data_IF_541507644158
#
_entry.id   IF_541507644158
#
_cell.length_a   1.000
_cell.length_b   1.000
_cell.length_c   1.000
_cell.angle_alpha   90.00
_cell.angle_beta   90.00
_cell.angle_gamma   90.00
#
_symmetry.space_group_name_H-M   'P 1'
#
loop_
_entity.id
_entity.type
_entity.pdbx_description
1 polymer ?
#
# COMPACT_ATOMS: atom_id res chain seq x y z
N UNK A 1 -15.29 19.11 3.15
CA UNK A 1 -15.13 17.81 4.07
C UNK A 1 -14.18 17.16 3.58
N UNK A 2 -13.43 16.92 4.33
CA UNK A 2 -12.28 15.41 3.68
C UNK A 2 -13.10 13.85 4.32
N UNK A 3 -12.96 13.27 3.08
CA UNK A 3 -13.50 11.94 4.21
C UNK A 3 -13.04 11.73 5.28
N UNK A 4 -13.59 11.07 5.99
CA UNK A 4 -12.91 10.53 7.38
C UNK A 4 -11.84 9.23 6.98
N UNK A 5 -12.23 8.36 5.66
CA UNK A 5 -11.58 7.35 5.36
C UNK A 5 -11.62 7.20 3.98
N UNK A 6 -10.45 7.36 3.16
CA UNK A 6 -9.68 7.49 1.54
C UNK A 6 -9.36 6.63 1.19
N UNK A 7 -10.37 5.11 1.30
CA UNK A 7 -10.07 3.61 0.32
C UNK A 7 -11.34 2.91 0.43
N UNK A 8 -11.32 1.96 -0.49
CA UNK A 8 -12.61 0.95 -0.38
C UNK A 8 -11.89 -0.31 -0.62
N UNK A 9 -13.14 -1.39 -0.39
CA UNK A 9 -12.78 -2.74 -0.71
C UNK A 9 -13.86 -3.14 -1.88
N UNK A 10 -13.64 -3.88 -2.72
CA UNK A 10 -14.43 -4.12 -3.91
C UNK A 10 -14.41 -5.47 -4.01
N UNK A 11 -15.54 -6.18 -3.25
CA UNK A 11 -15.35 -7.81 -3.57
C UNK A 11 -15.87 -7.80 -5.17
N UNK A 12 -15.30 -8.23 -5.76
CA UNK A 12 -14.83 -8.97 -7.22
C UNK A 12 -15.96 -10.16 -7.17
N UNK A 13 -17.07 -10.24 -7.62
CA UNK A 13 -17.47 -11.34 -8.17
C UNK A 13 -16.86 -12.62 -8.68
N UNK A 14 -16.96 -13.73 -8.28
CA UNK A 14 -16.23 -15.20 -7.97
C UNK A 14 -15.65 -15.95 -9.48
N UNK A 15 -16.11 -15.41 -10.69
CA UNK A 15 -15.18 -16.14 -11.95
C UNK A 15 -13.58 -15.49 -11.98
N UNK A 16 -13.02 -14.62 -11.09
CA UNK A 16 -11.79 -13.82 -11.21
C UNK A 16 -10.81 -15.08 -10.35
N UNK A 17 -11.67 -15.80 -9.36
CA UNK A 17 -10.87 -17.02 -8.48
C UNK A 17 -10.36 -15.84 -7.49
N UNK A 18 -9.76 -16.66 -6.68
CA UNK A 18 -9.06 -16.19 -4.98
C UNK A 18 -7.84 -16.13 -5.47
N UNK A 19 -7.22 -14.87 -6.38
CA UNK A 19 -5.72 -14.77 -6.84
C UNK A 19 -4.75 -14.50 -6.27
N UNK A 20 -5.37 -13.77 -4.72
CA UNK A 20 -3.82 -13.14 -3.89
C UNK A 20 -4.44 -13.52 -2.11
N UNK A 21 -3.71 -13.69 -1.60
CA UNK A 21 -3.80 -14.38 -0.21
C UNK A 21 -2.96 -12.89 0.49
N UNK A 22 -4.30 -12.03 0.65
CA UNK A 22 -3.70 -10.78 1.35
C UNK A 22 -3.31 -10.66 2.67
N UNK A 23 -3.32 -11.77 3.95
CA UNK A 23 -3.25 -11.91 4.72
C UNK A 23 -1.46 -12.21 4.63
N UNK A 24 -1.20 -12.93 3.68
CA UNK A 24 1.02 -12.84 3.63
C UNK A 24 0.95 -12.07 3.36
N UNK A 25 0.33 -10.55 2.80
CA UNK A 25 1.14 -9.23 2.33
C UNK A 25 1.50 -8.11 3.25
N UNK A 26 0.72 -8.41 4.71
CA UNK A 26 0.52 -7.58 5.22
C UNK A 26 0.83 -8.21 6.49
N UNK A 27 1.42 -9.51 6.95
CA UNK A 27 2.27 -9.86 8.21
C UNK A 27 3.26 -9.30 8.78
N UNK A 28 3.69 -8.07 8.40
CA UNK A 28 4.77 -7.35 8.82
C UNK A 28 4.95 -6.33 10.08
N UNK A 29 5.14 -6.40 11.06
CA UNK A 29 5.02 -5.42 11.76
C UNK A 29 5.80 -4.36 11.80
N UNK A 30 4.79 -2.73 11.53
CA UNK A 30 5.47 -1.34 11.20
C UNK A 30 7.10 -1.24 11.76
N UNK A 31 7.79 -1.61 12.82
CA UNK A 31 9.22 -1.47 13.23
C UNK A 31 9.93 -2.17 12.24
N UNK A 32 9.76 -3.20 11.51
CA UNK A 32 10.38 -3.74 10.79
C UNK A 32 10.72 -3.16 9.67
N UNK A 33 9.57 -2.00 8.90
CA UNK A 33 10.07 -1.53 7.84
C UNK A 33 9.50 0.01 7.75
N UNK A 34 9.45 0.65 8.85
CA UNK A 34 9.37 2.00 8.89
C UNK A 34 10.59 3.24 8.86
N UNK A 35 11.68 2.07 8.64
CA UNK A 35 13.21 2.82 8.31
C UNK A 35 13.81 2.29 6.43
N UNK A 36 12.91 1.40 5.92
CA UNK A 36 13.20 0.94 5.00
C UNK A 36 12.64 1.78 3.55
N UNK A 37 13.16 1.76 3.07
CA UNK A 37 13.08 1.95 1.41
C UNK A 37 11.68 1.41 0.95
N UNK A 38 10.69 2.29 0.22
CA UNK A 38 9.76 1.90 -0.45
C UNK A 38 9.44 1.68 -2.26
N UNK A 39 8.57 0.45 -2.68
CA UNK A 39 8.65 0.62 -3.55
C UNK A 39 7.07 1.27 -4.43
N UNK A 40 7.13 1.85 -5.52
CA UNK A 40 5.81 2.56 -5.67
C UNK A 40 5.75 2.37 -7.26
N UNK A 41 4.70 1.56 -7.61
CA UNK A 41 4.46 1.83 -9.42
C UNK A 41 3.75 3.36 -9.30
N UNK A 42 4.53 4.49 -10.44
CA UNK A 42 4.64 5.51 -10.19
C UNK A 42 4.26 6.00 -11.99
N UNK A 43 4.19 6.96 -12.74
CA UNK A 43 4.21 7.42 -14.01
C UNK A 43 5.23 8.53 -13.80
N UNK A 44 5.58 8.03 -14.42
CA UNK A 44 6.95 9.02 -15.18
C UNK A 44 6.94 10.03 -16.04
N UNK A 45 6.62 11.15 -15.40
CA UNK A 45 5.93 12.04 -16.28
C UNK A 45 7.01 12.22 -17.68
N UNK A 46 8.19 12.80 -17.31
CA UNK A 46 8.87 12.45 -19.08
C UNK A 46 9.26 12.26 -19.29
N UNK A 47 8.80 10.48 -19.43
CA UNK A 47 9.12 9.64 -19.86
C UNK A 47 7.52 8.78 -20.18
N UNK A 48 6.57 9.62 -20.36
CA UNK A 48 4.94 9.23 -20.29
C UNK A 48 5.03 7.72 -19.80
N UNK A 49 5.76 7.11 -18.90
CA UNK A 49 5.61 5.42 -18.79
C UNK A 49 5.56 5.28 -17.69
N UNK A 50 4.87 4.37 -17.30
CA UNK A 50 4.87 3.64 -15.78
C UNK A 50 6.23 3.08 -15.11
N UNK A 51 6.78 3.33 -14.15
CA UNK A 51 7.88 2.95 -13.48
C UNK A 51 7.73 2.46 -12.20
N UNK A 52 8.80 1.52 -11.81
CA UNK A 52 9.06 1.38 -10.39
C UNK A 52 9.85 2.11 -9.31
N UNK A 53 9.49 3.08 -8.74
CA UNK A 53 10.34 4.05 -7.57
C UNK A 53 10.09 3.80 -6.17
N UNK A 54 11.63 4.38 -5.80
CA UNK A 54 12.17 3.99 -4.23
C UNK A 54 11.64 5.26 -3.89
N UNK A 55 10.56 5.16 -2.75
CA UNK A 55 10.65 6.28 -1.77
C UNK A 55 10.89 6.10 -0.25
N UNK A 56 10.73 7.53 0.52
CA UNK A 56 10.44 7.05 1.99
C UNK A 56 8.89 7.21 2.55
N UNK A 57 8.68 6.26 3.24
CA UNK A 57 7.69 6.37 4.16
C UNK A 57 7.83 7.26 5.68
N UNK A 58 6.80 8.02 6.17
CA UNK A 58 6.59 8.37 7.45
C UNK A 58 5.48 8.30 7.90
N UNK A 59 5.40 7.17 9.25
CA UNK A 59 4.54 6.93 9.73
C UNK A 59 4.31 7.75 11.78
N UNK A 60 3.18 8.46 11.30
CA UNK A 60 3.27 9.63 12.07
C UNK A 60 2.22 9.12 13.20
N UNK A 61 1.04 8.48 13.00
CA UNK A 61 0.72 7.58 13.48
C UNK A 61 0.06 6.35 13.14
N UNK A 62 -0.66 5.38 13.73
CA UNK A 62 -1.53 4.55 13.00
C UNK A 62 -2.64 4.61 12.17
N UNK A 63 -2.97 5.68 12.21
CA UNK A 63 -3.89 6.77 10.74
C UNK A 63 -2.97 7.32 10.04
N UNK A 64 -1.68 7.73 10.03
CA UNK A 64 -1.27 9.06 9.35
C UNK A 64 0.00 8.12 8.95
N UNK A 65 0.39 8.75 7.57
CA UNK A 65 1.23 7.51 6.71
C UNK A 65 1.17 8.75 5.78
N UNK A 66 2.52 8.82 5.72
CA UNK A 66 3.28 10.42 4.32
C UNK A 66 4.26 9.51 3.77
N UNK A 67 4.36 10.08 2.28
CA UNK A 67 5.27 9.08 1.41
C UNK A 67 5.77 10.68 1.34
N UNK A 68 7.00 10.66 1.06
CA UNK A 68 8.19 11.43 0.98
C UNK A 68 9.69 11.29 -0.09
N UNK A 69 10.55 12.06 -0.63
CA UNK A 69 11.62 11.67 -1.63
C UNK A 69 11.43 11.19 -2.43
N UNK A 70 10.08 10.66 -3.41
CA UNK A 70 10.26 10.53 -4.25
C UNK A 70 10.61 11.65 -5.48
N UNK A 71 11.60 10.88 -6.76
CA UNK A 71 11.91 11.91 -7.38
C UNK A 71 10.55 12.76 -8.10
N UNK A 72 11.09 14.38 -8.25
CA UNK A 72 10.45 15.45 -8.08
C UNK A 72 9.56 14.92 -9.98
N UNK A 73 10.13 14.00 -10.48
CA UNK A 73 9.78 13.77 -12.04
C UNK A 73 8.52 13.09 -12.23
N UNK A 74 8.30 12.21 -10.53
CA UNK A 74 7.24 11.44 -10.77
C UNK A 74 5.78 11.69 -10.59
N UNK A 75 4.68 11.11 -10.75
CA UNK A 75 3.58 11.40 -10.29
C UNK A 75 2.83 9.93 -9.65
N UNK A 76 2.95 9.91 -8.54
CA UNK A 76 1.84 9.05 -7.46
C UNK A 76 0.46 9.19 -7.58
N UNK A 77 -0.31 8.09 -7.98
CA UNK A 77 -1.90 8.02 -8.29
C UNK A 77 -2.30 7.56 -7.04
N UNK A 78 -3.61 8.39 -6.59
CA UNK A 78 -4.25 8.36 -5.62
C UNK A 78 -5.02 6.23 -5.71
N UNK A 79 -5.00 5.46 -4.96
CA UNK A 79 -5.03 4.21 -5.07
C UNK A 79 -3.85 3.33 -5.40
N UNK A 80 -2.69 3.92 -5.60
CA UNK A 80 -1.33 3.28 -5.83
C UNK A 80 -0.96 2.54 -4.24
N UNK A 81 -0.65 0.91 -4.07
CA UNK A 81 -0.22 0.24 -3.26
C UNK A 81 0.80 0.56 -2.98
N UNK A 82 1.41 0.38 -1.59
CA UNK A 82 2.70 0.94 -1.19
C UNK A 82 3.16 -0.15 -0.23
N UNK A 83 4.16 -0.90 -1.34
CA UNK A 83 4.97 -2.23 -0.72
C UNK A 83 6.21 -2.03 -0.16
N UNK A 84 6.99 -2.17 0.64
CA UNK A 84 8.38 -2.37 1.19
C UNK A 84 8.77 -3.78 1.29
N UNK A 85 10.41 -4.13 0.52
CA UNK A 85 11.25 -5.09 0.57
C UNK A 85 11.63 -5.53 1.26
N UNK A 86 11.81 -6.40 2.33
CA UNK A 86 11.96 -6.85 4.02
C UNK A 86 12.99 -8.08 3.52
N UNK A 87 14.18 -8.15 2.44
CA UNK A 87 15.27 -9.15 2.70
C UNK A 87 14.26 -9.77 0.93
N UNK A 88 13.92 -11.76 1.28
CA UNK A 88 13.26 -11.59 0.03
C UNK A 88 12.06 -11.95 0.39
N UNK A 89 10.93 -11.39 0.85
CA UNK A 89 9.57 -10.84 1.30
C UNK A 89 9.13 -9.58 0.87
N UNK A 90 8.18 -9.49 0.06
CA UNK A 90 7.56 -8.07 -0.08
C UNK A 90 6.02 -7.94 0.30
N UNK A 91 6.04 -6.92 1.49
CA UNK A 91 4.65 -7.11 2.11
C UNK A 91 3.99 -5.14 1.77
N UNK A 92 2.82 -5.20 1.35
CA UNK A 92 1.62 -4.44 1.17
C UNK A 92 1.45 -3.56 3.11
N UNK A 93 2.12 -1.98 2.94
CA UNK A 93 1.66 -1.27 3.76
C UNK A 93 0.53 -0.35 4.57
N UNK A 94 0.43 0.08 3.04
CA UNK A 94 -0.58 1.10 2.62
C UNK A 94 -0.93 1.21 1.34
N UNK A 95 -1.83 2.66 1.10
CA UNK A 95 -2.48 3.00 -0.18
C UNK A 95 -2.51 4.48 -0.10
N UNK A 96 -1.74 5.26 -1.46
CA UNK A 96 -1.71 6.36 -1.54
C UNK A 96 -2.92 7.28 -1.91
N UNK A 97 -3.47 8.08 -0.88
CA UNK A 97 -4.64 8.84 -1.18
C UNK A 97 -4.49 10.21 -1.91
N UNK A 98 -3.42 10.85 -1.07
CA UNK A 98 -3.45 12.44 -2.30
C UNK A 98 -2.23 13.05 -2.39
N UNK A 99 -1.71 13.38 -3.05
CA UNK A 99 -0.76 14.20 -3.24
C UNK A 99 -0.73 15.62 -2.12
N UNK A 100 -0.01 16.25 -1.36
CA UNK A 100 0.32 17.60 -0.46
C UNK A 100 0.58 18.56 -1.70
N UNK A 101 -0.33 19.75 -1.74
CA UNK A 101 -0.05 20.85 -2.85
C UNK A 101 1.07 21.28 -1.97
N UNK A 102 1.79 22.04 -2.29
CA UNK A 102 2.89 23.17 -2.47
C UNK A 102 3.72 22.55 -1.19
N UNK A 103 4.20 21.80 -1.51
CA UNK A 103 5.79 20.95 -0.76
C UNK A 103 6.66 20.61 -1.88
N UNK A 104 8.15 20.60 -1.79
CA UNK A 104 8.94 20.29 -2.49
C UNK A 104 10.18 19.97 -1.69
N UNK A 105 10.14 18.63 -1.80
CA UNK A 105 10.09 18.03 -2.32
C UNK A 105 8.62 17.58 -2.74
N UNK A 106 8.06 16.45 -3.71
CA UNK A 106 6.80 16.35 -3.73
C UNK A 106 6.44 15.37 -2.26
N UNK A 107 5.31 15.40 -1.23
CA UNK A 107 4.62 14.34 -0.41
C UNK A 107 3.16 14.26 -0.45
N UNK A 108 2.92 13.08 -0.82
CA UNK A 108 1.80 12.57 -0.78
C UNK A 108 1.43 11.47 0.54
N UNK A 109 0.10 11.68 1.07
CA UNK A 109 -0.81 11.28 1.97
C UNK A 109 -0.84 9.58 1.74
N UNK A 110 -0.57 9.01 2.51
CA UNK A 110 -1.30 7.36 2.45
C UNK A 110 -2.41 6.87 3.68
N UNK A 111 -2.62 5.89 3.37
CA UNK A 111 -3.65 5.22 4.80
C UNK A 111 -2.94 4.03 5.05
N UNK A 112 -2.06 3.76 6.12
CA UNK A 112 -1.90 2.39 6.36
C UNK A 112 -2.65 0.94 6.52
N UNK A 113 -2.44 0.16 5.82
CA UNK A 113 -3.45 -1.24 5.05
C UNK A 113 -3.92 -1.63 6.30
N UNK A 114 -3.28 -1.86 8.00
CA UNK A 114 -3.97 -2.56 8.90
C UNK A 114 -5.51 -1.83 9.41
N UNK A 115 -5.54 -0.69 8.91
CA UNK A 115 -6.71 0.20 9.21
C UNK A 115 -7.40 -0.18 8.75
N UNK A 116 -7.45 -0.86 6.67
CA UNK A 116 -8.32 -1.44 6.57
C UNK A 116 -8.65 -2.70 6.63
N UNK A 117 -7.54 -3.54 7.13
CA UNK A 117 -7.68 -5.27 7.32
C UNK A 117 -8.69 -5.34 8.73
N UNK A 118 -8.72 -4.19 9.80
CA UNK A 118 -9.71 -4.49 10.80
C UNK A 118 -11.14 -4.29 10.30
N UNK A 119 -11.21 -3.78 9.13
CA UNK A 119 -12.64 -3.72 8.92
C UNK A 119 -13.26 -4.65 7.97
N UNK A 120 -12.46 -5.42 7.72
CA UNK A 120 -13.10 -6.53 6.51
C UNK A 120 -12.99 -7.95 8.25
N UNK A 121 -14.22 -8.57 7.86
CA UNK A 121 -14.87 -9.98 8.03
C UNK A 121 -13.52 -11.09 8.05
N UNK A 122 -13.15 -11.94 9.32
CA UNK A 122 -12.48 -12.48 8.99
C UNK A 122 -12.39 -13.96 7.87
N UNK A 123 -14.05 -13.77 7.43
CA UNK A 123 -14.18 -14.52 6.76
C UNK A 123 -14.26 -14.21 5.03
N UNK A 124 -13.82 -12.65 4.66
CA UNK A 124 -14.11 -11.89 3.35
C UNK A 124 -12.84 -11.81 3.18
N UNK A 125 -11.48 -12.17 3.41
CA UNK A 125 -10.44 -12.40 2.65
C UNK A 125 -10.84 -14.15 2.12
N UNK A 126 -9.80 -14.15 1.24
CA UNK A 126 -9.63 -15.82 0.37
C UNK A 126 -8.61 -16.54 1.22
N UNK A 127 -8.58 -16.15 3.03
CA UNK A 127 -8.04 -17.51 3.46
C UNK A 127 -8.86 -19.07 3.61
N UNK A 128 -8.78 -18.89 2.02
CA UNK A 128 -8.36 -20.44 2.46
C UNK A 128 -7.20 -21.24 2.52
N UNK A 129 -7.24 -21.72 4.16
CA UNK A 129 -6.14 -22.01 4.61
C UNK A 129 -5.07 -22.65 3.86
N UNK A 130 -3.97 -22.18 3.21
CA UNK A 130 -3.36 -22.61 2.89
C UNK A 130 -2.46 -23.82 3.86
N UNK A 131 -3.08 -24.07 4.72
CA UNK A 131 -2.53 -25.44 5.42
C UNK A 131 -3.81 -26.57 5.62
N UNK A 132 -4.83 -26.61 5.14
CA UNK A 132 -5.74 -27.88 4.03
C UNK A 132 -5.66 -28.42 3.10
N UNK A 133 -4.37 -28.61 3.06
CA UNK A 133 -3.65 -29.81 2.34
C UNK A 133 -2.52 -30.62 2.47
N UNK A 134 -2.22 -30.88 3.71
CA UNK A 134 -1.27 -32.52 3.13
C UNK A 134 -1.50 -33.46 4.38
N UNK A 135 -2.11 -34.07 4.20
CA UNK A 135 -2.45 -35.92 4.35
C UNK A 135 -3.74 -35.70 5.30
#
# INVERSE_FOLDING_TARGET
>A
MAAKDDWAILEVDAPLGCHQNIATLVDIDASQWENEPIQLLVHDQARSALTIETCFVHVASSRDMTISQCSDMTQVLSGTPIYVQIGANMALIGMVTRKQQGLSPSVYNATPIGQVMTRLPVTSTCIKNAFSQSR
#
